data_IF_772580471889
#
_entry.id   IF_772580471889
#
_cell.length_a   1.000
_cell.length_b   1.000
_cell.length_c   1.000
_cell.angle_alpha   90.00
_cell.angle_beta   90.00
_cell.angle_gamma   90.00
#
_symmetry.space_group_name_H-M   'P 1'
#
loop_
_entity.id
_entity.type
_entity.pdbx_description
1 polymer ?
#
# COMPACT_ATOMS: atom_id res chain seq x y z
N UNK A 1 -8.07 39.59 10.27
CA UNK A 1 -8.82 39.70 9.89
C UNK A 1 -10.26 39.35 9.81
N UNK A 2 -11.14 39.68 10.93
CA UNK A 2 -12.22 40.06 10.74
C UNK A 2 -13.61 39.17 10.36
N UNK A 3 -14.03 38.44 12.02
CA UNK A 3 -15.16 37.77 11.52
C UNK A 3 -16.51 38.85 11.51
N UNK A 4 -17.44 38.78 10.66
CA UNK A 4 -18.54 39.51 11.33
C UNK A 4 -19.57 38.17 11.28
N UNK A 5 -20.63 38.73 12.48
CA UNK A 5 -21.86 37.89 12.56
C UNK A 5 -22.89 38.92 11.58
N UNK A 6 -23.64 37.95 10.83
CA UNK A 6 -24.82 38.55 10.46
C UNK A 6 -26.34 38.29 11.00
N UNK A 7 -26.65 39.21 10.86
CA UNK A 7 -28.03 39.44 11.79
C UNK A 7 -28.80 38.84 11.58
N UNK A 8 -29.47 38.15 11.99
CA UNK A 8 -30.53 37.55 12.43
C UNK A 8 -31.79 38.21 13.45
N UNK A 9 -32.42 39.19 12.39
CA UNK A 9 -33.15 40.28 13.24
C UNK A 9 -34.53 40.91 12.05
N UNK A 10 -34.98 39.88 11.57
CA UNK A 10 -36.11 40.02 10.61
C UNK A 10 -37.80 38.93 10.97
N UNK A 11 -37.43 38.16 12.23
CA UNK A 11 -38.65 37.40 12.04
C UNK A 11 -39.39 37.39 12.94
N UNK A 12 -39.50 38.43 13.97
CA UNK A 12 -40.26 38.89 15.41
C UNK A 12 -41.36 39.76 15.09
N UNK A 13 -41.40 40.70 14.31
CA UNK A 13 -42.34 41.85 14.27
C UNK A 13 -43.59 41.05 13.59
N UNK A 14 -44.11 39.90 12.89
CA UNK A 14 -45.45 39.67 12.60
C UNK A 14 -46.30 38.84 13.98
N UNK A 15 -45.42 38.19 14.34
CA UNK A 15 -46.16 37.37 15.85
C UNK A 15 -46.16 38.23 17.09
N UNK A 16 -45.96 39.09 16.88
CA UNK A 16 -46.33 40.26 17.93
C UNK A 16 -47.59 40.90 18.03
N UNK A 17 -48.53 41.18 16.43
CA UNK A 17 -49.07 41.52 15.93
C UNK A 17 -50.73 40.84 16.04
N UNK A 18 -50.55 39.26 16.01
CA UNK A 18 -51.71 38.94 15.68
C UNK A 18 -52.31 38.43 17.79
N UNK A 19 -51.25 38.82 18.28
CA UNK A 19 -51.92 38.67 19.70
C UNK A 19 -52.72 39.62 20.93
N UNK A 20 -52.32 41.02 19.84
CA UNK A 20 -53.02 42.38 20.29
C UNK A 20 -54.54 41.88 20.39
N UNK A 21 -55.02 41.27 18.96
CA UNK A 21 -56.84 41.62 18.77
C UNK A 21 -57.81 40.75 19.32
N UNK A 22 -57.00 40.02 20.54
CA UNK A 22 -57.98 39.03 21.10
C UNK A 22 -58.98 39.54 22.54
N UNK A 23 -58.21 40.93 22.82
CA UNK A 23 -58.58 41.18 24.08
C UNK A 23 -59.72 42.35 24.27
N UNK A 24 -59.75 42.94 22.78
CA UNK A 24 -61.23 44.44 22.99
C UNK A 24 -62.53 43.83 22.06
N UNK A 25 -62.94 43.53 22.87
CA UNK A 25 -64.56 42.97 21.95
C UNK A 25 -66.00 44.08 22.98
N UNK A 26 -66.41 45.20 21.99
CA UNK A 26 -67.75 44.64 21.85
C UNK A 26 -68.26 46.23 21.57
N UNK A 27 -67.85 47.28 21.02
CA UNK A 27 -68.06 48.93 20.62
C UNK A 27 -67.48 49.43 19.79
N UNK A 28 -66.71 48.82 18.96
CA UNK A 28 -66.23 49.56 17.90
C UNK A 28 -66.43 48.76 16.78
N UNK A 29 -67.53 48.39 15.96
CA UNK A 29 -68.23 47.67 14.75
C UNK A 29 -67.43 48.26 13.61
N UNK A 30 -68.45 49.34 12.98
CA UNK A 30 -68.82 50.38 11.95
C UNK A 30 -67.59 51.17 11.44
N UNK A 31 -66.35 51.44 12.71
CA UNK A 31 -65.69 52.09 12.23
C UNK A 31 -63.95 51.26 11.60
N UNK A 32 -63.69 49.92 12.31
CA UNK A 32 -62.85 49.00 12.19
C UNK A 32 -63.76 48.39 10.94
N UNK A 33 -64.67 48.16 10.36
CA UNK A 33 -64.76 47.47 9.08
C UNK A 33 -63.99 48.79 7.61
N UNK A 34 -64.62 49.56 7.97
CA UNK A 34 -64.11 50.64 7.37
C UNK A 34 -62.48 50.67 7.33
N UNK A 35 -61.79 50.49 8.31
CA UNK A 35 -59.98 50.30 8.59
C UNK A 35 -59.35 49.42 8.16
N UNK A 36 -60.14 48.20 8.12
CA UNK A 36 -60.00 47.10 7.83
C UNK A 36 -59.95 47.00 5.89
N UNK A 37 -60.84 47.19 5.91
CA UNK A 37 -61.28 47.36 4.21
C UNK A 37 -60.54 48.15 3.45
N UNK A 38 -59.96 49.19 4.23
CA UNK A 38 -58.62 50.46 3.50
C UNK A 38 -57.32 49.40 3.76
N UNK A 39 -57.31 49.02 4.92
CA UNK A 39 -55.79 48.36 4.83
C UNK A 39 -55.81 46.89 4.24
N UNK A 40 -56.61 46.27 4.02
CA UNK A 40 -57.02 45.35 2.78
C UNK A 40 -56.84 45.56 1.58
N UNK A 41 -57.34 46.67 1.14
CA UNK A 41 -57.05 47.30 -0.24
C UNK A 41 -55.33 47.86 -0.36
N UNK A 42 -55.03 48.81 1.03
CA UNK A 42 -53.68 49.09 0.67
C UNK A 42 -52.67 47.74 0.85
N UNK A 43 -53.04 46.45 1.65
CA UNK A 43 -51.89 45.73 1.88
C UNK A 43 -52.38 44.65 0.72
N UNK A 44 -53.27 44.83 -0.31
CA UNK A 44 -53.61 44.19 -1.89
C UNK A 44 -52.36 44.64 -2.75
N UNK A 45 -52.01 46.20 -2.84
CA UNK A 45 -51.80 46.75 -3.65
C UNK A 45 -50.15 46.74 -3.73
N UNK A 46 -49.67 46.89 -2.25
CA UNK A 46 -48.51 46.64 -1.50
C UNK A 46 -47.72 45.06 -1.95
N UNK A 47 -48.68 44.34 -1.89
CA UNK A 47 -48.61 43.04 -2.77
C UNK A 47 -48.25 42.71 -3.88
N UNK A 48 -49.10 43.33 -4.52
CA UNK A 48 -48.99 43.37 -6.16
C UNK A 48 -47.57 43.83 -6.39
N UNK A 49 -47.43 45.20 -6.11
CA UNK A 49 -46.25 45.69 -6.11
C UNK A 49 -44.81 44.76 -5.83
N UNK A 50 -44.96 44.61 -4.58
CA UNK A 50 -43.66 43.47 -4.34
C UNK A 50 -43.83 42.56 -5.02
N UNK A 51 -44.84 41.68 -6.23
CA UNK A 51 -44.63 40.22 -6.92
C UNK A 51 -43.42 41.04 -7.79
N UNK A 52 -44.62 42.33 -8.35
CA UNK A 52 -43.70 43.02 -9.37
C UNK A 52 -42.38 43.13 -9.61
N UNK A 53 -41.77 44.03 -8.80
CA UNK A 53 -40.98 44.33 -7.74
C UNK A 53 -39.67 42.72 -7.75
N UNK A 54 -40.63 41.68 -7.59
CA UNK A 54 -39.59 40.39 -7.57
C UNK A 54 -39.49 39.88 -8.59
N UNK A 55 -40.32 39.29 -9.48
CA UNK A 55 -40.75 39.48 -11.25
C UNK A 55 -39.24 40.01 -11.87
N UNK A 56 -39.28 41.10 -11.76
CA UNK A 56 -38.22 41.91 -12.34
C UNK A 56 -37.00 41.84 -11.65
N UNK A 57 -36.58 41.47 -10.13
CA UNK A 57 -35.65 41.02 -9.82
C UNK A 57 -35.19 39.95 -10.74
N UNK A 58 -36.09 38.66 -10.88
CA UNK A 58 -35.71 37.47 -11.46
C UNK A 58 -35.43 37.57 -12.62
N UNK A 59 -35.75 38.28 -13.49
CA UNK A 59 -35.87 38.91 -14.75
C UNK A 59 -33.91 39.20 -14.96
N UNK A 60 -34.10 39.94 -14.11
CA UNK A 60 -32.53 40.65 -14.03
C UNK A 60 -31.78 39.75 -13.79
N UNK A 61 -31.76 38.86 -12.77
CA UNK A 61 -30.81 37.92 -12.42
C UNK A 61 -30.75 36.48 -13.48
N UNK A 62 -32.04 35.98 -14.24
CA UNK A 62 -31.81 35.37 -15.34
C UNK A 62 -31.03 36.21 -16.61
N UNK A 63 -30.87 37.22 -16.89
CA UNK A 63 -30.31 38.05 -17.66
C UNK A 63 -29.01 37.98 -17.46
N UNK A 64 -28.48 38.17 -16.43
CA UNK A 64 -26.91 38.19 -15.70
C UNK A 64 -26.40 37.00 -15.59
N UNK A 65 -27.16 35.81 -15.70
CA UNK A 65 -26.67 34.31 -15.36
C UNK A 65 -26.86 33.53 -16.65
N UNK A 66 -27.71 34.33 -17.72
CA UNK A 66 -26.98 34.45 -19.19
C UNK A 66 -25.65 34.86 -19.99
N UNK A 67 -25.64 35.95 -19.60
CA UNK A 67 -24.61 37.34 -19.84
C UNK A 67 -23.26 36.24 -19.28
N UNK A 68 -23.75 35.91 -18.07
CA UNK A 68 -22.22 34.46 -17.17
C UNK A 68 -22.43 33.67 -17.67
N UNK A 69 -23.22 32.77 -18.22
CA UNK A 69 -22.91 31.52 -19.02
C UNK A 69 -22.06 31.64 -20.19
N UNK A 70 -22.79 33.14 -21.04
CA UNK A 70 -22.08 33.05 -22.18
C UNK A 70 -20.06 33.60 -22.31
N UNK A 71 -20.17 34.41 -20.65
CA UNK A 71 -18.45 34.40 -20.55
C UNK A 71 -17.75 33.46 -19.87
N UNK A 72 -18.32 32.67 -19.12
CA UNK A 72 -18.17 31.53 -18.67
C UNK A 72 -17.41 30.58 -19.97
N UNK A 73 -18.37 30.38 -20.89
CA UNK A 73 -18.00 29.41 -21.98
C UNK A 73 -16.68 29.92 -23.10
N UNK A 74 -16.64 31.44 -23.21
CA UNK A 74 -15.77 32.09 -23.94
C UNK A 74 -13.93 32.07 -23.57
N UNK A 75 -14.23 32.25 -22.17
CA UNK A 75 -12.91 31.87 -21.38
C UNK A 75 -12.54 30.62 -20.84
N UNK A 76 -13.35 29.20 -21.10
CA UNK A 76 -13.12 27.89 -21.37
C UNK A 76 -12.74 27.41 -22.50
N UNK A 77 -13.49 27.97 -23.63
CA UNK A 77 -12.89 27.92 -24.70
C UNK A 77 -11.48 28.54 -25.13
N UNK A 78 -10.94 29.79 -24.61
CA UNK A 78 -9.33 30.28 -24.41
C UNK A 78 -8.68 29.53 -23.49
N UNK A 79 -8.96 28.89 -22.46
CA UNK A 79 -8.65 28.22 -21.92
C UNK A 79 -7.72 26.66 -22.37
N UNK A 80 -8.71 26.48 -22.83
CA UNK A 80 -9.09 24.74 -24.10
C UNK A 80 -7.60 25.35 -24.63
N UNK A 81 -7.47 26.19 -25.78
CA UNK A 81 -7.16 26.29 -26.81
C UNK A 81 -5.35 26.72 -26.23
N UNK A 82 -5.52 27.35 -25.40
CA UNK A 82 -3.63 27.91 -24.58
C UNK A 82 -3.47 26.46 -23.77
N UNK A 83 -4.02 25.78 -23.26
CA UNK A 83 -3.79 24.29 -22.62
C UNK A 83 -3.56 23.30 -23.90
N UNK A 84 -4.33 23.52 -25.30
CA UNK A 84 -3.48 22.94 -26.49
C UNK A 84 -1.95 23.14 -26.74
N UNK A 85 -2.05 24.14 -26.66
CA UNK A 85 -0.67 24.90 -26.94
C UNK A 85 0.43 24.32 -26.42
N UNK A 86 0.33 24.50 -24.78
CA UNK A 86 1.09 23.99 -23.89
C UNK A 86 1.68 22.64 -23.86
N UNK A 87 0.40 21.55 -24.16
CA UNK A 87 0.57 20.60 -24.23
C UNK A 87 1.39 20.26 -25.34
N UNK A 88 1.41 20.62 -26.80
CA UNK A 88 2.14 20.51 -27.60
C UNK A 88 3.55 20.83 -27.78
N UNK A 89 4.08 22.15 -27.16
CA UNK A 89 5.53 22.79 -26.83
C UNK A 89 5.93 21.51 -25.58
N UNK A 90 5.31 21.32 -24.89
CA UNK A 90 5.51 19.76 -24.10
C UNK A 90 6.19 18.77 -24.55
N UNK A 91 5.47 18.15 -25.60
CA UNK A 91 5.31 17.27 -26.49
C UNK A 91 6.62 16.96 -27.34
N UNK A 92 6.62 18.30 -27.89
CA UNK A 92 8.09 18.60 -28.50
C UNK A 92 9.49 19.02 -28.15
N UNK A 93 9.43 19.53 -26.36
CA UNK A 93 10.55 19.51 -26.07
C UNK A 93 10.64 17.66 -25.18
N UNK A 94 9.47 17.22 -24.87
CA UNK A 94 9.75 15.55 -24.57
C UNK A 94 10.20 14.67 -25.74
N UNK A 95 10.22 15.24 -27.07
CA UNK A 95 10.43 14.35 -28.26
C UNK A 95 12.09 14.64 -28.54
N UNK A 96 12.74 15.86 -28.21
CA UNK A 96 14.01 16.50 -28.29
C UNK A 96 14.39 15.65 -27.27
N UNK A 97 14.64 15.88 -26.08
CA UNK A 97 14.99 15.16 -24.77
C UNK A 97 15.27 13.66 -25.54
N UNK A 98 14.42 12.82 -25.87
CA UNK A 98 14.02 11.63 -25.92
C UNK A 98 14.71 11.33 -27.18
N UNK A 99 15.38 11.90 -28.07
CA UNK A 99 15.95 11.77 -28.67
C UNK A 99 17.42 12.24 -28.37
N UNK A 100 17.76 13.01 -27.75
CA UNK A 100 18.90 13.33 -27.15
C UNK A 100 19.95 12.10 -26.65
N UNK A 101 19.01 11.48 -25.45
CA UNK A 101 18.94 10.52 -24.32
C UNK A 101 18.90 9.14 -25.43
N UNK A 102 18.49 9.24 -26.48
CA UNK A 102 19.15 7.73 -27.00
C UNK A 102 20.77 7.72 -27.90
N UNK A 103 21.00 8.97 -28.17
CA UNK A 103 22.02 9.58 -28.90
C UNK A 103 23.10 9.16 -28.15
N UNK A 104 22.90 9.69 -26.85
CA UNK A 104 23.76 9.23 -26.04
C UNK A 104 23.96 8.05 -25.35
N UNK A 105 22.49 6.88 -25.50
CA UNK A 105 22.93 5.64 -25.26
C UNK A 105 23.70 4.93 -26.04
N UNK A 106 23.56 5.29 -27.46
CA UNK A 106 24.29 4.44 -28.50
C UNK A 106 25.55 4.95 -28.63
N UNK A 107 26.14 6.46 -28.18
CA UNK A 107 27.51 6.74 -28.28
C UNK A 107 28.12 5.60 -26.62
N UNK A 108 27.28 5.78 -25.37
CA UNK A 108 27.99 4.88 -24.32
C UNK A 108 27.68 2.82 -24.59
N UNK A 109 27.25 2.79 -25.79
CA UNK A 109 26.86 0.95 -26.07
C UNK A 109 28.48 1.28 -26.93
N UNK A 110 28.91 1.84 -27.89
CA UNK A 110 29.80 1.76 -28.99
C UNK A 110 31.06 2.27 -27.78
N UNK A 111 31.38 2.72 -26.94
CA UNK A 111 32.27 2.78 -26.13
C UNK A 111 32.25 1.64 -24.85
N UNK A 112 31.35 1.01 -24.99
CA UNK A 112 31.49 -0.16 -24.18
C UNK A 112 31.83 -1.56 -25.06
N UNK A 113 31.12 -1.50 -26.04
CA UNK A 113 31.84 -2.35 -27.24
C UNK A 113 33.41 -2.57 -27.63
N UNK A 114 33.57 -1.11 -27.73
CA UNK A 114 35.31 -0.68 -27.56
C UNK A 114 36.34 -1.42 -26.66
N UNK A 115 35.33 -1.22 -25.53
CA UNK A 115 36.47 -1.96 -24.08
C UNK A 115 36.05 -3.35 -24.46
N UNK A 116 35.17 -3.92 -24.57
CA UNK A 116 34.85 -5.10 -25.04
C UNK A 116 36.19 -6.16 -25.50
N UNK A 117 36.53 -5.36 -26.84
CA UNK A 117 37.36 -6.39 -27.65
C UNK A 117 39.06 -6.25 -26.93
N UNK A 118 39.25 -5.73 -25.60
CA UNK A 118 40.40 -6.10 -24.73
C UNK A 118 40.45 -7.63 -24.23
N UNK A 119 41.19 -8.57 -24.62
CA UNK A 119 41.27 -9.62 -24.36
C UNK A 119 41.69 -10.02 -22.76
N UNK A 120 40.59 -9.55 -21.87
CA UNK A 120 40.99 -10.03 -20.10
C UNK A 120 40.90 -11.38 -19.66
N UNK A 121 41.98 -12.09 -19.49
CA UNK A 121 42.39 -13.32 -19.21
C UNK A 121 41.61 -13.34 -17.73
N UNK A 122 40.53 -14.36 -17.91
CA UNK A 122 39.63 -14.36 -16.79
C UNK A 122 40.22 -14.98 -15.19
N UNK A 123 39.78 -14.13 -13.89
CA UNK A 123 40.36 -15.28 -12.79
C UNK A 123 39.22 -15.82 -12.60
N UNK A 124 39.53 -17.10 -12.55
CA UNK A 124 38.43 -18.03 -11.84
C UNK A 124 38.55 -18.02 -10.39
N UNK A 125 37.06 -17.45 -10.42
CA UNK A 125 37.06 -17.36 -8.60
C UNK A 125 36.01 -18.22 -8.18
N UNK A 126 36.35 -19.37 -7.46
CA UNK A 126 35.10 -20.54 -7.55
C UNK A 126 34.60 -19.93 -6.41
N UNK A 127 33.56 -18.68 -6.46
CA UNK A 127 32.92 -18.39 -4.81
C UNK A 127 31.36 -19.59 -4.76
N UNK A 128 32.24 -20.73 -3.96
CA UNK A 128 31.18 -21.12 -3.85
C UNK A 128 30.11 -20.97 -2.23
N UNK A 129 29.26 -20.36 -3.65
CA UNK A 129 27.91 -19.87 -2.47
C UNK A 129 27.54 -21.22 -2.29
N UNK A 130 26.42 -21.22 -0.90
CA UNK A 130 25.16 -22.64 -0.92
C UNK A 130 24.59 -22.39 -1.74
N UNK A 131 24.12 -23.26 -3.00
CA UNK A 131 23.39 -23.40 -3.43
C UNK A 131 22.43 -24.51 -2.87
N UNK A 132 20.99 -23.53 -3.27
CA UNK A 132 20.05 -24.70 -2.91
C UNK A 132 19.37 -25.52 -3.57
N UNK A 133 19.09 -26.57 -3.57
CA UNK A 133 18.42 -27.58 -4.39
C UNK A 133 17.71 -26.72 -5.70
N UNK A 134 18.25 -27.15 -6.89
CA UNK A 134 16.99 -26.29 -7.94
C UNK A 134 15.93 -26.16 -7.86
N UNK A 135 14.72 -25.07 -7.91
CA UNK A 135 13.61 -24.68 -7.65
C UNK A 135 12.86 -24.65 -9.40
N UNK A 136 11.64 -25.14 -8.62
CA UNK A 136 10.72 -25.03 -10.28
C UNK A 136 9.68 -23.93 -9.84
N UNK A 137 9.21 -23.71 -11.57
CA UNK A 137 8.23 -22.77 -11.48
C UNK A 137 7.33 -22.72 -10.20
N UNK A 138 6.71 -21.18 -9.30
CA UNK A 138 5.90 -21.28 -8.80
C UNK A 138 6.40 -21.53 -6.98
N UNK A 139 8.25 -21.89 -7.21
CA UNK A 139 8.86 -21.75 -5.91
C UNK A 139 8.99 -20.50 -5.49
N UNK A 140 9.44 -20.39 -3.97
CA UNK A 140 9.87 -19.52 -3.65
C UNK A 140 11.18 -19.85 -2.63
N UNK A 141 12.77 -19.29 -3.01
CA UNK A 141 13.60 -18.85 -2.07
C UNK A 141 13.24 -17.97 -1.02
N UNK A 142 13.56 -17.95 0.15
CA UNK A 142 13.65 -16.83 1.02
C UNK A 142 14.94 -16.91 1.89
N UNK A 143 15.35 -15.38 1.55
CA UNK A 143 16.30 -15.32 2.07
C UNK A 143 16.26 -14.00 3.31
N UNK A 144 17.90 -13.80 4.04
CA UNK A 144 17.48 -12.57 5.15
C UNK A 144 16.05 -12.85 6.30
N UNK A 145 15.73 -13.85 6.95
CA UNK A 145 14.68 -13.97 7.56
C UNK A 145 13.23 -13.80 7.05
N UNK A 146 13.29 -13.36 5.81
CA UNK A 146 11.77 -13.11 4.83
C UNK A 146 11.98 -11.89 4.45
N UNK A 147 13.19 -11.26 4.64
CA UNK A 147 13.10 -9.61 4.09
C UNK A 147 13.66 -9.89 2.59
N UNK A 148 13.70 -10.85 1.84
CA UNK A 148 14.37 -11.29 0.72
C UNK A 148 13.22 -12.70 0.41
N UNK A 149 12.12 -12.76 -0.39
CA UNK A 149 11.50 -13.42 -1.06
C UNK A 149 11.88 -13.78 -2.58
N UNK A 150 12.73 -14.99 -3.21
CA UNK A 150 12.91 -14.61 -4.59
C UNK A 150 11.72 -15.97 -5.10
N UNK A 151 10.75 -15.46 -5.79
CA UNK A 151 9.66 -16.29 -6.26
C UNK A 151 10.18 -16.92 -7.68
N UNK A 152 10.35 -17.89 -8.45
CA UNK A 152 10.37 -18.54 -9.94
C UNK A 152 8.92 -18.22 -10.35
N UNK A 153 9.12 -17.41 -11.49
CA UNK A 153 7.92 -17.33 -12.20
C UNK A 153 8.14 -17.81 -13.64
N UNK A 154 9.04 -18.35 -13.92
CA UNK A 154 9.78 -18.94 -15.60
C UNK A 154 11.09 -18.79 -15.84
N UNK A 155 11.77 -20.18 -16.20
CA UNK A 155 13.11 -20.29 -16.64
C UNK A 155 12.85 -21.08 -17.90
N UNK A 156 14.00 -20.81 -18.51
CA UNK A 156 14.60 -21.35 -19.95
C UNK A 156 15.91 -22.06 -20.04
N UNK A 157 16.10 -23.27 -19.78
CA UNK A 157 17.24 -24.07 -19.67
C UNK A 157 18.21 -23.75 -21.14
N UNK A 158 17.44 -23.51 -21.90
CA UNK A 158 18.40 -23.81 -23.33
C UNK A 158 18.85 -22.03 -23.82
N UNK A 159 18.09 -20.98 -23.03
CA UNK A 159 18.35 -19.83 -22.81
C UNK A 159 19.39 -19.56 -21.69
N UNK A 160 19.36 -20.64 -20.61
CA UNK A 160 20.26 -20.55 -19.08
C UNK A 160 19.82 -19.45 -18.66
N UNK A 161 18.42 -18.70 -19.07
CA UNK A 161 17.74 -17.96 -18.21
C UNK A 161 16.28 -17.86 -17.22
N UNK A 162 16.07 -17.03 -15.81
CA UNK A 162 15.18 -17.30 -15.06
C UNK A 162 14.60 -15.99 -14.85
N UNK A 163 13.34 -15.84 -15.01
CA UNK A 163 12.68 -14.93 -14.36
C UNK A 163 11.87 -14.80 -12.99
N UNK A 164 12.80 -13.99 -12.43
CA UNK A 164 12.22 -13.81 -10.58
C UNK A 164 11.21 -12.91 -10.53
N UNK A 165 10.40 -12.88 -9.24
CA UNK A 165 9.96 -12.25 -8.88
C UNK A 165 10.65 -11.57 -7.44
N UNK A 166 11.31 -10.94 -7.42
CA UNK A 166 12.35 -10.81 -6.27
C UNK A 166 11.44 -9.48 -5.27
N UNK A 167 11.08 -9.70 -4.43
CA UNK A 167 10.15 -8.53 -3.46
C UNK A 167 9.52 -8.04 -4.07
N UNK A 168 8.71 -8.94 -5.51
CA UNK A 168 7.21 -8.47 -6.03
C UNK A 168 7.95 -7.92 -7.36
N UNK A 169 8.89 -7.08 -7.50
CA UNK A 169 9.50 -6.71 -8.67
C UNK A 169 9.89 -7.76 -9.52
N UNK A 170 9.77 -7.61 -10.82
CA UNK A 170 9.81 -8.98 -11.91
C UNK A 170 11.23 -8.51 -12.49
N UNK A 171 12.13 -9.32 -12.77
CA UNK A 171 13.37 -9.52 -12.91
C UNK A 171 14.07 -10.95 -14.23
N UNK A 172 14.22 -10.79 -15.13
CA UNK A 172 15.28 -12.11 -15.70
C UNK A 172 16.36 -11.68 -15.56
N UNK A 173 16.87 -13.10 -14.95
CA UNK A 173 18.36 -12.72 -14.61
C UNK A 173 19.11 -14.15 -15.58
N UNK A 174 20.45 -14.20 -15.98
CA UNK A 174 20.50 -15.23 -16.49
C UNK A 174 21.72 -16.02 -15.74
N UNK A 175 21.75 -17.41 -16.33
CA UNK A 175 23.14 -18.12 -15.06
C UNK A 175 24.40 -17.55 -14.91
N UNK A 176 24.39 -17.29 -13.67
CA UNK A 176 25.58 -16.39 -12.65
C UNK A 176 25.39 -14.71 -12.64
N UNK A 177 24.43 -14.20 -13.14
CA UNK A 177 23.61 -12.88 -13.27
C UNK A 177 23.20 -12.57 -11.67
N UNK A 178 23.41 -11.43 -11.17
CA UNK A 178 22.54 -11.20 -10.11
C UNK A 178 21.76 -10.08 -10.12
N UNK A 179 21.00 -9.32 -8.99
CA UNK A 179 20.42 -8.19 -8.92
C UNK A 179 20.40 -7.74 -7.63
N UNK A 180 20.79 -6.46 -7.23
CA UNK A 180 20.56 -5.58 -5.92
C UNK A 180 18.98 -5.86 -5.21
N UNK A 181 19.37 -6.16 -4.00
CA UNK A 181 17.72 -5.60 -3.57
C UNK A 181 18.38 -4.83 -2.34
N UNK A 182 17.89 -3.43 -2.12
CA UNK A 182 17.96 -2.80 -1.17
C UNK A 182 16.95 -3.13 0.11
N UNK A 183 17.68 -3.40 1.24
CA UNK A 183 16.92 -3.63 2.88
C UNK A 183 17.29 -2.66 3.69
N UNK A 184 16.96 -2.30 4.68
CA UNK A 184 17.42 -1.48 6.22
C UNK A 184 18.39 -2.03 6.50
N UNK A 185 18.86 -2.89 6.42
CA UNK A 185 20.24 -3.46 6.76
C UNK A 185 20.93 -3.28 5.77
N UNK A 186 21.28 -3.30 4.78
CA UNK A 186 21.85 -2.98 3.89
C UNK A 186 22.01 -3.65 2.64
N UNK A 187 22.28 -3.04 1.14
CA UNK A 187 22.07 -3.70 -0.12
C UNK A 187 22.68 -5.26 -0.31
N UNK A 188 21.77 -6.19 -0.59
CA UNK A 188 22.12 -7.69 -0.96
C UNK A 188 21.40 -7.61 -2.11
N UNK A 189 22.63 -8.79 -3.27
CA UNK A 189 22.68 -9.18 -4.13
C UNK A 189 21.36 -10.82 -4.11
N UNK A 190 20.68 -10.99 -5.14
CA UNK A 190 20.16 -12.39 -5.28
C UNK A 190 20.72 -12.84 -6.39
N UNK A 191 21.56 -13.65 -6.82
CA UNK A 191 21.92 -14.58 -8.00
C UNK A 191 21.30 -15.93 -8.47
N UNK A 192 21.25 -15.69 -10.16
CA UNK A 192 20.74 -16.84 -10.47
C UNK A 192 22.35 -18.35 -10.31
N UNK A 193 22.61 -19.08 -9.59
CA UNK A 193 23.73 -19.46 -9.95
C UNK A 193 23.87 -20.74 -10.99
N UNK A 194 22.43 -21.14 -11.50
CA UNK A 194 22.34 -22.11 -12.99
C UNK A 194 20.99 -22.39 -12.94
N UNK A 195 20.16 -23.01 -14.13
CA UNK A 195 19.36 -22.88 -14.47
C UNK A 195 19.57 -24.59 -15.30
N UNK A 196 18.62 -25.07 -15.04
CA UNK A 196 18.89 -26.58 -15.97
C UNK A 196 17.47 -26.99 -16.14
N UNK A 197 17.18 -28.52 -16.37
CA UNK A 197 15.57 -28.84 -16.90
C UNK A 197 14.92 -29.25 -15.32
N UNK A 198 16.10 -29.23 -13.96
CA UNK A 198 15.15 -29.50 -13.27
C UNK A 198 14.85 -28.38 -12.46
N UNK A 199 15.34 -27.36 -12.83
CA UNK A 199 14.90 -26.18 -12.24
C UNK A 199 16.02 -25.01 -11.99
N UNK A 200 15.61 -23.87 -11.01
CA UNK A 200 16.70 -22.54 -11.22
C UNK A 200 17.35 -22.64 -9.66
N UNK A 201 18.76 -22.68 -9.78
CA UNK A 201 19.40 -22.49 -8.25
C UNK A 201 19.65 -21.15 -8.65
N UNK A 202 18.86 -20.63 -7.13
CA UNK A 202 18.97 -18.97 -6.73
C UNK A 202 20.05 -19.19 -5.56
N UNK A 203 20.58 -18.25 -5.74
CA UNK A 203 21.42 -17.97 -4.50
C UNK A 203 21.53 -16.45 -3.94
N UNK A 204 22.32 -15.94 -2.59
CA UNK A 204 22.04 -14.98 -2.37
C UNK A 204 23.34 -14.48 -1.23
N UNK A 205 23.60 -13.76 -1.25
CA UNK A 205 24.47 -12.88 -0.29
C UNK A 205 23.94 -12.26 1.33
N UNK A 206 22.48 -12.41 1.30
CA UNK A 206 21.63 -11.23 2.37
C UNK A 206 21.82 -11.66 3.40
N UNK A 207 22.02 -13.75 3.55
CA UNK A 207 22.99 -14.06 4.66
C UNK A 207 23.69 -14.57 5.12
N UNK A 208 24.77 -13.39 4.80
CA UNK A 208 26.35 -13.59 5.28
C UNK A 208 27.33 -12.03 5.95
N UNK A 209 26.23 -11.42 6.67
CA UNK A 209 26.68 -10.92 7.35
C UNK A 209 27.23 -11.75 8.70
N UNK A 210 28.69 -11.77 8.54
CA UNK A 210 29.46 -12.35 9.51
C UNK A 210 29.41 -13.39 10.90
N UNK A 211 28.45 -14.23 10.60
CA UNK A 211 28.36 -15.09 11.81
C UNK A 211 28.81 -16.36 11.76
N UNK A 212 30.26 -15.89 11.98
CA UNK A 212 30.99 -17.30 12.20
C UNK A 212 30.38 -18.59 12.60
N UNK A 213 31.39 -19.20 11.78
CA UNK A 213 30.23 -20.55 11.97
C UNK A 213 30.41 -21.31 13.38
N UNK A 214 31.35 -20.50 14.16
CA UNK A 214 31.38 -20.89 15.77
C UNK A 214 30.49 -20.31 16.63
N UNK A 215 29.85 -19.56 16.15
CA UNK A 215 28.41 -18.82 16.96
C UNK A 215 26.96 -19.50 16.66
N UNK A 216 26.55 -20.19 16.05
CA UNK A 216 25.49 -21.09 15.58
C UNK A 216 25.57 -21.84 16.83
N UNK A 217 24.34 -22.51 17.34
CA UNK A 217 24.31 -23.16 18.69
C UNK A 217 24.51 -24.43 17.56
N UNK A 218 24.65 -25.72 18.38
CA UNK A 218 24.59 -27.03 18.00
C UNK A 218 23.14 -27.16 17.81
N UNK A 219 22.85 -27.87 16.75
CA UNK A 219 21.55 -28.01 16.47
C UNK A 219 21.38 -29.72 17.37
N UNK A 220 19.53 -29.44 18.01
CA UNK A 220 19.04 -30.18 19.02
C UNK A 220 19.14 -31.43 18.18
N UNK A 221 18.94 -32.69 19.25
CA UNK A 221 19.18 -34.32 18.72
C UNK A 221 18.37 -34.09 18.20
N UNK A 222 16.88 -34.48 18.60
CA UNK A 222 15.58 -33.93 17.93
C UNK A 222 14.73 -32.68 17.46
N UNK A 223 15.18 -32.46 16.05
CA UNK A 223 15.27 -30.80 15.63
C UNK A 223 13.91 -31.38 14.95
N UNK A 224 12.95 -29.98 14.14
CA UNK A 224 12.27 -30.24 13.68
C UNK A 224 12.34 -28.64 12.59
N UNK A 225 11.86 -29.10 11.65
CA UNK A 225 12.22 -28.00 10.35
C UNK A 225 10.90 -26.93 9.75
N UNK A 226 11.64 -25.81 9.62
CA UNK A 226 10.20 -24.95 9.24
C UNK A 226 9.24 -25.74 8.16
N UNK A 227 8.19 -25.48 8.27
CA UNK A 227 6.62 -25.99 7.61
C UNK A 227 6.17 -27.63 8.05
N UNK A 228 7.01 -28.05 9.00
CA UNK A 228 6.72 -29.70 9.44
C UNK A 228 5.96 -29.57 10.74
N UNK A 229 5.18 -30.27 11.25
CA UNK A 229 4.27 -30.63 12.28
C UNK A 229 5.02 -31.63 13.36
N UNK A 230 5.53 -31.33 14.35
CA UNK A 230 5.71 -32.03 15.35
C UNK A 230 4.59 -32.60 16.20
N UNK A 231 4.43 -33.80 16.77
CA UNK A 231 3.53 -34.85 17.45
C UNK A 231 3.93 -35.14 18.86
N UNK A 232 3.99 -34.19 20.09
CA UNK A 232 3.92 -33.99 21.25
C UNK A 232 2.88 -34.40 22.25
N UNK A 233 3.06 -35.43 23.36
CA UNK A 233 2.36 -35.72 24.50
C UNK A 233 1.22 -36.88 24.19
N UNK A 234 1.80 -37.98 23.33
CA UNK A 234 0.53 -38.74 22.55
C UNK A 234 -0.03 -37.95 21.50
N UNK A 235 0.45 -36.89 21.17
CA UNK A 235 -0.64 -36.49 20.06
C UNK A 235 -1.86 -35.18 20.56
N UNK A 236 -1.70 -35.20 21.80
CA UNK A 236 -2.46 -34.26 22.54
C UNK A 236 -1.87 -32.72 22.01
N UNK A 237 -0.57 -32.47 21.96
CA UNK A 237 -0.19 -31.35 21.42
C UNK A 237 0.39 -31.50 19.93
N UNK A 238 -0.07 -30.81 18.87
CA UNK A 238 0.45 -30.48 17.44
C UNK A 238 0.92 -29.22 17.05
N UNK A 239 2.42 -29.08 17.04
CA UNK A 239 3.28 -27.99 16.92
C UNK A 239 3.69 -27.69 15.51
N UNK A 240 3.02 -27.19 14.59
CA UNK A 240 3.58 -26.12 13.44
C UNK A 240 4.85 -25.55 13.74
N UNK A 241 5.79 -25.53 12.89
CA UNK A 241 7.21 -24.83 12.84
C UNK A 241 6.74 -24.27 11.93
N UNK A 242 6.28 -22.57 11.74
CA UNK A 242 6.83 -21.60 10.90
C UNK A 242 7.82 -20.71 9.96
N UNK A 243 8.95 -20.81 11.19
CA UNK A 243 10.33 -19.79 10.68
C UNK A 243 11.01 -20.17 11.96
N UNK A 244 12.35 -20.09 11.84
CA UNK A 244 13.08 -19.69 12.86
C UNK A 244 14.05 -18.62 12.94
N UNK A 245 14.39 -18.11 13.80
CA UNK A 245 15.85 -17.00 13.82
C UNK A 245 16.99 -17.51 13.32
N UNK A 246 17.69 -16.32 12.59
CA UNK A 246 19.07 -17.11 12.43
C UNK A 246 19.77 -17.01 13.46
N UNK A 247 19.52 -16.05 14.23
CA UNK A 247 20.52 -15.69 15.72
C UNK A 247 20.98 -17.21 16.52
N UNK A 248 19.72 -18.29 16.23
CA UNK A 248 19.14 -19.35 16.94
C UNK A 248 18.64 -19.02 18.21
N UNK A 249 18.12 -17.62 18.40
CA UNK A 249 17.45 -17.12 19.38
C UNK A 249 16.29 -17.62 19.96
N UNK A 250 15.33 -18.06 18.85
CA UNK A 250 14.01 -18.02 18.95
C UNK A 250 13.16 -19.17 17.80
N UNK A 251 11.84 -19.23 17.65
CA UNK A 251 11.42 -20.39 16.92
C UNK A 251 9.79 -19.61 16.75
N UNK A 252 9.57 -19.50 15.73
CA UNK A 252 7.98 -19.16 15.19
C UNK A 252 7.09 -20.28 15.64
N UNK A 253 6.07 -20.86 16.03
CA UNK A 253 5.52 -22.00 16.12
C UNK A 253 3.46 -21.56 16.49
N UNK A 254 3.01 -22.76 15.82
CA UNK A 254 1.89 -22.46 16.22
C UNK A 254 1.05 -24.15 17.16
N UNK A 255 0.44 -23.43 18.09
CA UNK A 255 0.26 -24.75 18.80
C UNK A 255 -1.38 -25.28 18.59
N UNK A 256 -1.73 -26.43 18.40
CA UNK A 256 -3.12 -26.73 17.78
C UNK A 256 -3.86 -26.10 16.64
N UNK A 257 -2.85 -25.28 16.08
CA UNK A 257 -3.59 -24.15 15.05
C UNK A 257 -4.25 -23.16 14.99
N UNK A 258 -3.77 -22.39 16.35
CA UNK A 258 -4.85 -21.41 16.80
C UNK A 258 -3.98 -20.35 15.85
N UNK A 259 -2.73 -19.96 16.68
CA UNK A 259 -1.85 -18.71 16.45
C UNK A 259 -0.40 -19.22 16.36
N UNK A 260 0.30 -18.46 15.34
CA UNK A 260 1.31 -18.74 15.72
C UNK A 260 2.31 -17.33 16.48
N UNK A 261 3.12 -17.77 17.47
CA UNK A 261 4.09 -17.21 18.41
C UNK A 261 4.91 -17.18 18.25
N UNK A 262 6.32 -16.26 18.62
CA UNK A 262 7.51 -16.52 19.00
C UNK A 262 7.66 -17.04 20.31
N UNK A 263 8.65 -17.70 20.04
CA UNK A 263 9.07 -18.35 21.50
C UNK A 263 10.45 -18.35 21.61
N UNK A 264 11.19 -17.67 22.51
CA UNK A 264 12.25 -17.93 22.83
C UNK A 264 13.40 -19.30 23.11
N UNK A 265 14.23 -19.05 22.55
CA UNK A 265 14.87 -20.75 22.91
C UNK A 265 15.16 -21.02 24.54
N UNK A 266 15.03 -21.78 25.55
CA UNK A 266 14.79 -22.38 26.54
C UNK A 266 13.37 -21.66 27.07
N UNK A 267 12.39 -21.14 26.72
CA UNK A 267 10.91 -20.72 26.65
C UNK A 267 10.29 -22.04 26.52
N UNK A 268 9.34 -21.74 27.54
CA UNK A 268 7.99 -22.60 27.61
C UNK A 268 6.47 -21.74 27.83
N UNK A 269 5.64 -22.09 26.18
CA UNK A 269 4.14 -21.63 26.21
C UNK A 269 2.84 -22.98 26.79
N UNK A 270 2.50 -21.64 27.67
CA UNK A 270 0.95 -22.84 27.87
C UNK A 270 0.10 -23.24 26.98
N UNK A 271 -0.87 -23.77 27.07
CA UNK A 271 -1.86 -24.26 26.09
C UNK A 271 -2.57 -25.08 26.93
N UNK A 272 -3.95 -25.14 26.34
CA UNK A 272 -5.08 -25.39 27.16
C UNK A 272 -5.39 -26.82 25.57
N UNK A 273 -5.07 -28.08 25.79
CA UNK A 273 -5.66 -28.97 24.75
C UNK A 273 -6.66 -29.67 25.48
N UNK A 274 -7.85 -29.37 25.14
CA UNK A 274 -9.08 -30.24 25.98
C UNK A 274 -9.76 -29.81 27.60
N UNK A 275 -9.40 -30.39 28.29
CA UNK A 275 -9.80 -30.44 29.81
C UNK A 275 -8.16 -30.31 30.45
N UNK A 276 -7.07 -29.99 29.76
CA UNK A 276 -6.00 -30.47 30.12
C UNK A 276 -4.91 -29.10 29.93
N UNK A 277 -4.47 -28.75 30.28
CA UNK A 277 -3.24 -27.78 30.63
C UNK A 277 -1.76 -28.27 30.40
N UNK A 278 -1.25 -27.90 29.10
CA UNK A 278 0.19 -28.76 28.39
C UNK A 278 0.66 -27.19 28.39
N UNK A 279 2.10 -28.09 28.22
CA UNK A 279 3.25 -27.00 28.13
C UNK A 279 4.43 -26.99 27.21
N UNK A 280 4.39 -26.35 26.00
CA UNK A 280 5.23 -26.80 25.06
C UNK A 280 6.41 -25.72 25.13
N UNK A 281 7.52 -26.28 25.09
CA UNK A 281 8.95 -25.74 25.11
C UNK A 281 10.37 -25.97 24.21
N UNK A 282 10.40 -24.74 23.94
CA UNK A 282 11.89 -24.60 22.96
C UNK A 282 12.79 -25.20 23.29
N UNK A 283 13.45 -26.20 22.84
CA UNK A 283 14.81 -26.89 23.94
C UNK A 283 15.99 -25.74 23.15
N UNK A 284 15.81 -25.60 22.20
CA UNK A 284 17.29 -24.87 21.56
C UNK A 284 16.58 -24.70 19.85
N UNK A 285 17.27 -23.58 18.98
CA UNK A 285 17.18 -23.03 17.77
C UNK A 285 18.72 -23.40 17.30
N UNK A 286 18.69 -23.98 16.13
CA UNK A 286 20.31 -24.39 15.50
C UNK A 286 20.25 -25.09 14.45
N UNK A 287 21.17 -24.50 13.10
CA UNK A 287 21.43 -25.59 12.19
C UNK A 287 20.23 -25.44 11.64
N UNK A 288 19.14 -24.74 11.35
CA UNK A 288 17.53 -24.61 10.71
C UNK A 288 16.72 -25.54 10.86
N UNK A 289 16.96 -26.34 12.48
CA UNK A 289 15.87 -27.29 13.32
C UNK A 289 15.78 -26.18 14.64
N UNK A 290 14.47 -26.76 15.12
CA UNK A 290 13.89 -26.40 16.56
C UNK A 290 13.68 -27.64 17.06
N UNK A 291 14.32 -27.67 18.18
CA UNK A 291 13.99 -28.63 19.46
C UNK A 291 12.91 -28.40 20.35
N UNK A 292 11.65 -29.26 20.16
CA UNK A 292 10.59 -29.08 20.95
C UNK A 292 10.27 -30.62 21.92
N UNK A 293 9.93 -30.12 23.55
CA UNK A 293 9.53 -30.52 23.96
C UNK A 293 7.86 -30.75 24.43
N UNK A 294 7.32 -31.52 24.99
CA UNK A 294 6.18 -31.10 25.50
C UNK A 294 5.58 -31.90 26.43
N UNK A 295 4.44 -31.73 27.73
CA UNK A 295 4.02 -32.32 28.38
C UNK A 295 2.59 -31.73 29.13
N UNK A 296 2.12 -32.17 29.53
CA UNK A 296 0.38 -32.12 29.91
C UNK A 296 0.41 -32.66 30.97
N UNK A 297 -0.24 -31.87 31.68
CA UNK A 297 -1.15 -31.99 33.49
C UNK A 297 -2.57 -32.73 32.79
#
# INVERSE_FOLDING_TARGET
>A
MSNQPIAIAAGGMVIGVLLAVAISGSRVDTKISNALERAEGATSSAVTDATEAMAAQLAELEARLSDGAAAASEEAEARIAALEESFGAQLAALSETAAAQAGEFEAALAELAAAAVAPAAAPEVETQMPSLNAMGVGETAVFAEGAVRAFVSSFDAAANSAKLSVNGEMVTLDAGASTTVSLESGDCAVSVVGVSDAGVEVGSDCSMSEMSAADVPPAPEEGYTPGSVALLSDGALRVFVSSLAQDGSSARIAVNGIDTQVVDSGASIEVAAGDQTCNVTVTGVGNGMVGLEGACN
#
